data_IF_811813927293
#
_entry.id   IF_811813927293
#
_cell.length_a   1.000
_cell.length_b   1.000
_cell.length_c   1.000
_cell.angle_alpha   90.00
_cell.angle_beta   90.00
_cell.angle_gamma   90.00
#
_symmetry.space_group_name_H-M   'P 1'
#
loop_
_entity.id
_entity.type
_entity.pdbx_description
1 polymer ?
#
# COMPACT_ATOMS: atom_id res chain seq x y z
N UNK A 1 12.56 -13.08 -2.42
CA UNK A 1 12.06 -13.02 -1.62
C UNK A 1 11.67 -12.69 -0.53
N UNK A 2 10.27 -12.54 0.22
CA UNK A 2 9.60 -11.81 1.08
C UNK A 2 10.21 -12.58 2.51
N UNK A 3 10.88 -11.85 3.51
CA UNK A 3 11.48 -12.17 4.77
C UNK A 3 10.10 -12.73 5.67
N UNK A 4 10.78 -13.49 6.44
CA UNK A 4 9.54 -13.45 7.45
C UNK A 4 9.61 -12.97 8.40
N UNK A 5 8.06 -13.04 9.22
CA UNK A 5 7.48 -12.44 10.15
C UNK A 5 7.24 -10.51 9.83
N UNK A 6 7.39 -10.41 8.11
CA UNK A 6 7.37 -9.04 7.81
C UNK A 6 5.95 -9.16 6.93
N UNK A 7 5.66 -7.89 6.60
CA UNK A 7 4.64 -7.24 5.92
C UNK A 7 5.25 -6.72 4.36
N UNK A 8 4.62 -7.64 3.88
CA UNK A 8 4.62 -7.43 2.37
C UNK A 8 3.21 -6.39 1.77
N UNK A 9 3.74 -5.24 0.91
CA UNK A 9 2.88 -4.02 0.56
C UNK A 9 2.83 -3.96 -0.95
N UNK A 10 1.88 -4.41 -1.48
CA UNK A 10 2.19 -3.62 -2.96
C UNK A 10 1.15 -2.27 -3.28
N UNK A 11 2.03 -1.48 -3.78
CA UNK A 11 1.33 -0.45 -4.77
C UNK A 11 1.68 0.37 -6.02
N UNK A 12 0.66 1.19 -6.59
CA UNK A 12 0.69 1.62 -7.67
C UNK A 12 0.79 3.02 -7.46
N UNK A 13 1.63 4.03 -8.21
CA UNK A 13 2.17 4.65 -8.39
C UNK A 13 1.65 6.02 -9.31
N UNK A 14 1.32 6.90 -9.34
CA UNK A 14 0.79 7.39 -10.79
C UNK A 14 1.60 9.40 -10.57
N UNK A 15 2.43 9.81 -11.29
CA UNK A 15 2.88 11.18 -11.54
C UNK A 15 1.73 11.73 -11.95
N UNK A 16 1.50 13.07 -11.35
CA UNK A 16 0.59 13.85 -12.87
C UNK A 16 1.66 15.03 -13.26
N UNK A 17 1.00 15.55 -14.08
CA UNK A 17 1.71 17.12 -14.93
C UNK A 17 2.11 18.37 -13.87
N UNK A 18 1.97 18.05 -12.25
CA UNK A 18 1.87 19.15 -11.39
C UNK A 18 2.90 18.06 -10.64
N UNK A 19 3.34 16.88 -10.75
CA UNK A 19 4.65 16.50 -10.08
C UNK A 19 4.23 15.95 -8.19
N UNK A 20 2.46 15.95 -8.58
CA UNK A 20 1.73 15.50 -7.75
C UNK A 20 2.21 14.12 -7.97
N UNK A 21 2.30 13.07 -6.88
CA UNK A 21 2.41 11.46 -6.56
C UNK A 21 0.88 11.38 -5.89
N UNK A 22 0.56 10.41 -6.82
CA UNK A 22 -0.98 9.77 -6.14
C UNK A 22 -0.25 7.87 -6.22
N UNK A 23 -0.30 7.31 -4.62
CA UNK A 23 -0.03 5.99 -4.39
C UNK A 23 -1.32 5.38 -3.55
N UNK A 24 -1.81 4.07 -4.76
CA UNK A 24 -2.76 3.30 -3.90
C UNK A 24 -2.01 2.14 -3.45
N UNK A 25 -2.46 1.62 -2.12
CA UNK A 25 -2.12 0.36 -2.22
C UNK A 25 -3.15 -0.59 -2.84
N UNK A 26 -2.84 -1.56 -3.17
CA UNK A 26 -3.60 -2.51 -4.09
C UNK A 26 -3.74 -4.23 -3.77
N UNK A 27 -2.22 -4.22 -2.49
CA UNK A 27 -2.33 -5.74 -1.55
C UNK A 27 -1.57 -5.74 -0.51
N UNK A 28 -1.81 -5.62 0.88
CA UNK A 28 -0.68 -5.85 1.93
C UNK A 28 -1.48 -7.43 2.46
N UNK A 29 -0.20 -7.92 2.64
CA UNK A 29 -0.08 -9.76 3.18
C UNK A 29 1.19 -9.48 4.30
N UNK A 30 0.53 -9.89 5.57
CA UNK A 30 1.13 -10.38 6.77
C UNK A 30 1.89 -11.64 6.35
N UNK A 31 3.37 -11.67 6.55
CA UNK A 31 3.78 -13.63 6.86
C UNK A 31 4.60 -13.61 8.06
N UNK A 32 3.85 -14.67 8.59
CA UNK A 32 4.53 -15.57 9.75
C UNK A 32 5.61 -15.83 9.74
N UNK A 33 6.43 -15.89 11.09
CA UNK A 33 7.66 -16.22 11.81
C UNK A 33 7.96 -17.83 10.48
N UNK A 34 7.30 -18.61 10.54
CA UNK A 34 6.99 -19.99 9.67
C UNK A 34 7.06 -19.40 8.02
N UNK A 35 6.80 -18.19 7.54
CA UNK A 35 6.81 -17.81 5.98
C UNK A 35 5.18 -17.93 5.45
N UNK A 36 4.15 -18.73 6.62
CA UNK A 36 2.76 -18.99 5.99
C UNK A 36 2.41 -17.41 5.66
N UNK A 37 1.26 -16.94 4.77
CA UNK A 37 0.87 -16.29 4.88
C UNK A 37 -0.19 -15.47 6.67
N UNK A 38 -0.60 -14.41 6.83
CA UNK A 38 -1.44 -14.44 7.67
C UNK A 38 -2.38 -14.07 7.39
N UNK A 39 -2.70 -13.32 6.49
CA UNK A 39 -4.14 -12.87 6.21
C UNK A 39 -5.16 -13.67 5.73
N UNK A 40 -6.34 -13.86 5.92
CA UNK A 40 -7.05 -14.46 5.02
C UNK A 40 -7.81 -13.68 3.18
N UNK A 41 -6.95 -12.52 2.76
CA UNK A 41 -7.90 -11.63 2.04
C UNK A 41 -6.82 -11.83 1.19
N UNK A 42 -7.33 -12.34 -0.36
CA UNK A 42 -6.42 -12.91 -1.58
C UNK A 42 -6.59 -11.80 -2.53
N UNK A 43 -7.09 -10.80 -2.75
CA UNK A 43 -7.81 -10.21 -3.85
C UNK A 43 -7.69 -8.37 -4.07
N UNK A 44 -7.04 -7.90 -5.14
CA UNK A 44 -7.01 -6.84 -4.88
C UNK A 44 -7.67 -5.61 -4.45
N UNK A 45 -7.49 -4.95 -2.87
CA UNK A 45 -8.50 -4.35 -2.30
C UNK A 45 -7.85 -3.19 -2.94
N UNK A 46 -8.02 -2.27 -3.80
CA UNK A 46 -7.99 -0.97 -4.56
C UNK A 46 -8.50 -0.04 -3.48
N UNK A 47 -7.58 0.40 -2.53
CA UNK A 47 -7.58 1.27 -1.61
C UNK A 47 -7.92 2.92 -2.41
N UNK A 48 -8.58 4.24 -1.85
CA UNK A 48 -7.93 5.32 -2.49
C UNK A 48 -6.69 5.66 -2.15
N UNK A 49 -6.19 6.78 -3.26
CA UNK A 49 -4.93 6.82 -3.44
C UNK A 49 -4.40 7.83 -2.60
N UNK A 50 -3.30 7.91 -1.72
CA UNK A 50 -2.53 9.05 -0.60
C UNK A 50 -2.06 9.78 -2.01
N UNK A 51 -1.76 11.11 -1.64
CA UNK A 51 -0.97 12.17 -2.87
C UNK A 51 -0.06 12.79 -1.64
N UNK A 52 0.83 12.83 -2.41
CA UNK A 52 2.50 13.32 -2.11
C UNK A 52 2.57 14.40 -3.38
N UNK A 53 3.16 15.47 -2.35
CA UNK A 53 3.75 16.13 -3.37
C UNK A 53 5.09 15.93 -4.19
N UNK A 54 6.06 16.60 -5.25
CA UNK A 54 7.26 16.29 -5.38
C UNK A 54 8.17 16.16 -4.74
N UNK A 55 8.38 16.45 -3.36
CA UNK A 55 9.47 16.35 -2.17
C UNK A 55 9.15 15.17 -1.63
N UNK A 56 8.17 14.77 -1.53
CA UNK A 56 7.28 13.33 -1.43
C UNK A 56 6.74 13.76 0.33
N UNK A 57 6.37 14.87 0.25
CA UNK A 57 5.47 15.61 1.60
C UNK A 57 3.83 14.63 1.43
N UNK A 58 3.15 14.49 2.33
CA UNK A 58 1.93 13.96 2.35
C UNK A 58 1.53 15.19 2.02
N UNK A 59 0.46 15.57 1.09
CA UNK A 59 -0.90 16.14 0.86
C UNK A 59 -2.18 15.51 1.07
N UNK A 60 -2.43 14.85 1.09
CA UNK A 60 -3.34 13.97 1.86
C UNK A 60 -3.31 12.22 2.16
N UNK A 61 -3.90 12.09 3.44
CA UNK A 61 -3.30 10.32 3.79
C UNK A 61 -4.29 9.86 3.74
N UNK A 62 -4.82 9.04 2.92
CA UNK A 62 -5.97 8.00 2.63
C UNK A 62 -5.70 6.78 4.26
N UNK A 63 -6.88 6.84 4.88
CA UNK A 63 -6.83 5.79 6.02
C UNK A 63 -7.13 4.09 5.44
N UNK A 64 -6.07 3.41 5.30
CA UNK A 64 -6.57 2.16 4.79
C UNK A 64 -7.49 1.31 6.03
N UNK A 65 -7.55 1.49 6.82
CA UNK A 65 -8.45 0.90 8.09
C UNK A 65 -9.59 1.09 7.33
N UNK A 66 -10.39 2.32 6.74
CA UNK A 66 -11.73 2.55 6.44
C UNK A 66 -12.69 1.80 5.97
N UNK A 67 -11.53 0.70 4.80
CA UNK A 67 -12.51 -0.18 4.00
C UNK A 67 -11.94 -1.75 4.13
N UNK A 68 -11.24 -1.98 4.83
CA UNK A 68 -10.92 -3.18 5.71
C UNK A 68 -12.40 -4.03 6.07
#
# INVERSE_FOLDING_TARGET
>A
EIPYGSTWTLYVEIEDGNSLVYRCVIDRQNISDSGEPIDEYHWWQGSEASIYDSDGNVLYAHNPELYQ
#
